data_IF_262600034179
#
_entry.id   IF_262600034179
#
_cell.length_a   1.000
_cell.length_b   1.000
_cell.length_c   1.000
_cell.angle_alpha   90.00
_cell.angle_beta   90.00
_cell.angle_gamma   90.00
#
_symmetry.space_group_name_H-M   'P 1'
#
loop_
_entity.id
_entity.type
_entity.pdbx_description
1 polymer ?
#
# COMPACT_ATOMS: atom_id res chain seq x y z
N UNK A 1 -9.70 -0.34 15.19
CA UNK A 1 -10.64 0.29 13.93
C UNK A 1 -8.94 1.04 13.11
N UNK A 2 -9.43 1.47 11.97
CA UNK A 2 -8.69 2.69 10.80
C UNK A 2 -8.40 3.58 11.84
N UNK A 3 -9.60 4.36 12.39
CA UNK A 3 -9.38 5.96 13.16
C UNK A 3 -8.05 5.19 14.12
N UNK A 4 -8.40 4.49 14.61
CA UNK A 4 -7.73 3.98 16.36
C UNK A 4 -5.80 4.32 15.49
N UNK A 5 -5.59 3.23 14.41
CA UNK A 5 -4.12 3.08 13.71
C UNK A 5 -4.05 3.92 12.99
N UNK A 6 -4.54 4.60 12.38
CA UNK A 6 -4.26 6.27 11.78
C UNK A 6 -3.53 7.15 12.65
N UNK A 7 -4.57 6.99 13.52
CA UNK A 7 -4.62 8.08 14.66
C UNK A 7 -3.51 8.32 15.16
N UNK A 8 -3.43 7.18 15.52
CA UNK A 8 -1.98 6.77 15.95
C UNK A 8 -0.54 6.70 15.76
N UNK A 9 -0.90 6.79 14.13
CA UNK A 9 0.45 6.83 13.33
C UNK A 9 0.95 8.68 13.28
N UNK A 10 -0.38 9.26 13.70
CA UNK A 10 -0.41 11.24 13.30
C UNK A 10 -0.80 11.68 14.30
N UNK A 11 -0.51 11.25 15.73
CA UNK A 11 -0.63 11.98 16.70
C UNK A 11 0.34 12.92 17.33
N UNK A 12 1.13 12.77 16.96
CA UNK A 12 2.54 13.52 16.90
C UNK A 12 2.28 14.91 16.17
N UNK A 13 1.87 14.66 14.92
CA UNK A 13 1.83 15.84 14.01
C UNK A 13 0.56 16.09 14.57
N UNK A 14 -0.99 15.69 15.07
CA UNK A 14 -1.83 16.64 15.29
C UNK A 14 -1.50 17.09 16.75
N UNK A 15 -1.03 16.69 17.46
CA UNK A 15 -0.32 17.48 18.70
C UNK A 15 0.44 18.89 18.46
N UNK A 16 1.25 18.27 17.55
CA UNK A 16 2.08 19.81 16.94
C UNK A 16 1.44 20.61 16.33
N UNK A 17 -0.02 20.15 15.91
CA UNK A 17 -1.14 21.40 15.55
C UNK A 17 -1.79 21.97 16.22
N UNK A 18 -1.47 21.47 16.94
CA UNK A 18 -2.47 21.77 18.26
C UNK A 18 -1.61 22.95 19.36
N UNK A 19 -0.90 22.03 19.91
CA UNK A 19 0.03 23.00 20.90
C UNK A 19 0.90 22.93 20.65
N UNK A 20 1.92 22.76 19.48
CA UNK A 20 2.96 23.35 18.79
C UNK A 20 3.81 22.16 19.21
N UNK A 21 5.33 22.69 18.43
CA UNK A 21 6.60 21.29 18.64
C UNK A 21 6.99 21.43 19.66
N UNK A 22 6.80 20.41 20.18
CA UNK A 22 7.57 20.01 21.98
C UNK A 22 8.87 19.29 21.92
N UNK A 23 9.97 19.30 22.94
CA UNK A 23 11.04 18.70 22.73
C UNK A 23 10.58 17.22 23.36
N UNK A 24 9.91 17.39 24.41
CA UNK A 24 9.15 15.77 24.96
C UNK A 24 7.52 16.19 25.20
N UNK A 25 7.44 14.68 25.22
CA UNK A 25 5.94 14.70 25.64
C UNK A 25 5.82 13.56 26.89
N UNK A 26 4.80 14.38 27.78
CA UNK A 26 4.55 13.24 28.75
C UNK A 26 3.11 12.67 28.20
N UNK A 27 2.95 11.50 28.39
CA UNK A 27 1.73 10.76 28.71
C UNK A 27 1.27 9.69 29.71
N UNK A 28 0.16 9.89 30.35
CA UNK A 28 -0.34 9.00 30.85
C UNK A 28 -1.04 7.34 30.37
N UNK A 29 -0.55 6.87 30.37
CA UNK A 29 -1.14 5.60 30.13
C UNK A 29 -2.08 4.45 30.66
N UNK A 30 -3.07 4.30 30.21
CA UNK A 30 -4.10 3.99 31.67
C UNK A 30 -4.19 2.14 30.48
N UNK A 31 -3.94 1.72 31.22
CA UNK A 31 -3.82 -0.30 30.89
C UNK A 31 -4.72 -0.68 32.10
N UNK A 32 -5.65 -1.28 31.75
CA UNK A 32 -6.86 -1.73 32.63
C UNK A 32 -6.56 -1.87 34.06
N UNK A 33 -5.85 -1.92 34.35
CA UNK A 33 -5.28 -2.71 36.20
C UNK A 33 -4.25 -1.17 36.31
N UNK A 34 -3.46 -0.57 35.81
CA UNK A 34 -2.24 0.58 35.76
C UNK A 34 -2.45 1.84 35.36
N UNK A 35 -2.43 2.94 35.78
CA UNK A 35 -2.06 4.04 35.01
C UNK A 35 -0.33 4.78 35.16
N UNK A 36 -0.11 4.50 33.97
CA UNK A 36 1.94 4.42 33.73
C UNK A 36 1.97 6.13 33.23
N UNK A 37 2.94 6.73 33.31
CA UNK A 37 3.20 7.95 33.46
C UNK A 37 4.42 7.41 32.36
N UNK A 38 4.51 7.94 31.10
CA UNK A 38 5.92 7.88 29.93
C UNK A 38 5.80 8.99 29.86
N UNK A 39 7.28 9.46 29.49
CA UNK A 39 7.73 10.62 28.85
C UNK A 39 8.62 10.30 27.71
N UNK A 40 7.97 10.35 27.04
CA UNK A 40 9.06 10.46 24.97
C UNK A 40 9.51 11.70 24.48
N UNK A 41 10.96 11.83 24.07
CA UNK A 41 11.73 12.93 24.14
C UNK A 41 11.58 12.82 22.18
N UNK A 42 11.67 14.05 22.11
CA UNK A 42 12.07 14.34 20.50
C UNK A 42 13.31 13.29 19.75
N UNK A 43 13.26 12.75 19.17
CA UNK A 43 14.54 12.39 17.99
C UNK A 43 14.87 13.54 17.62
N UNK A 44 15.95 14.43 17.75
CA UNK A 44 16.89 15.08 16.39
C UNK A 44 17.54 13.76 15.16
N UNK A 45 17.15 14.52 14.05
CA UNK A 45 18.31 13.36 13.12
C UNK A 45 19.01 14.38 13.39
N UNK A 46 20.66 14.19 13.83
CA UNK A 46 21.88 15.32 13.63
C UNK A 46 21.55 15.03 11.55
N UNK A 47 21.67 16.32 11.33
CA UNK A 47 22.11 16.43 9.90
C UNK A 47 23.51 16.46 9.78
N UNK A 48 23.30 15.37 8.89
CA UNK A 48 24.82 15.02 8.33
C UNK A 48 24.86 16.22 7.53
N UNK A 49 25.81 17.06 7.57
CA UNK A 49 25.92 18.28 7.01
C UNK A 49 26.86 17.40 5.63
N UNK A 50 26.14 17.27 4.49
CA UNK A 50 27.40 16.66 3.15
C UNK A 50 28.32 18.32 3.34
N UNK A 51 29.79 17.87 3.81
CA UNK A 51 30.63 18.65 3.23
C UNK A 51 30.73 18.59 1.68
N UNK A 52 30.78 19.13 0.50
CA UNK A 52 30.74 19.24 -0.58
C UNK A 52 32.33 19.03 -0.33
N UNK A 53 33.04 18.45 -0.75
CA UNK A 53 34.69 18.05 -0.75
C UNK A 53 34.56 18.55 -2.58
N UNK A 54 34.87 19.95 -2.46
CA UNK A 54 35.14 20.50 -4.03
C UNK A 54 37.00 20.22 -4.02
N UNK A 55 36.81 19.42 -4.93
CA UNK A 55 38.42 18.79 -5.26
C UNK A 55 39.14 20.53 -6.32
N UNK A 56 39.57 21.30 -5.48
CA UNK A 56 40.67 22.24 -6.52
C UNK A 56 42.00 21.83 -6.01
N UNK A 57 42.79 21.05 -6.49
CA UNK A 57 43.93 20.98 -6.22
C UNK A 57 45.15 22.05 -6.43
N UNK A 58 45.82 22.46 -5.41
CA UNK A 58 46.85 23.52 -5.71
C UNK A 58 48.03 22.62 -5.10
N UNK A 59 48.95 22.52 -5.49
CA UNK A 59 50.48 21.57 -5.08
C UNK A 59 50.91 22.82 -4.34
N UNK A 60 51.45 22.70 -3.46
CA UNK A 60 52.44 23.71 -2.64
C UNK A 60 53.43 22.30 -1.39
N UNK A 61 54.41 22.15 -1.86
CA UNK A 61 55.89 21.41 -1.33
C UNK A 61 56.08 22.42 -0.06
N UNK A 62 55.61 21.55 1.57
CA UNK A 62 57.15 21.76 2.06
C UNK A 62 56.75 20.51 3.58
N UNK A 63 58.43 20.10 3.40
CA UNK A 63 58.72 19.10 4.40
C UNK A 63 58.24 19.61 6.13
N UNK A 64 57.53 18.73 6.57
CA UNK A 64 58.18 18.29 8.07
C UNK A 64 57.26 17.00 8.56
N UNK A 65 57.74 15.96 8.94
CA UNK A 65 57.35 15.10 9.40
C UNK A 65 56.57 14.76 10.70
N UNK A 66 55.30 14.28 10.54
CA UNK A 66 54.92 13.95 11.79
C UNK A 66 54.07 12.48 11.45
N UNK A 67 54.89 11.33 12.53
CA UNK A 67 54.01 10.25 12.21
C UNK A 67 52.59 10.22 12.94
N UNK A 68 51.52 9.84 11.92
CA UNK A 68 50.20 9.79 12.16
C UNK A 68 49.85 7.92 12.04
N UNK A 69 49.38 7.27 12.94
CA UNK A 69 48.93 6.30 13.01
C UNK A 69 47.59 5.68 11.67
N UNK A 70 48.18 5.14 10.78
CA UNK A 70 47.81 4.36 10.02
C UNK A 70 46.52 3.95 9.98
N UNK A 71 45.48 4.33 10.33
CA UNK A 71 44.49 3.72 10.02
C UNK A 71 44.15 2.90 8.44
N UNK A 72 44.23 1.94 8.37
CA UNK A 72 44.16 0.93 7.10
C UNK A 72 42.70 1.40 6.65
N UNK A 73 43.14 2.23 5.65
CA UNK A 73 42.04 1.98 4.59
C UNK A 73 41.91 0.66 3.94
N UNK A 74 40.40 0.33 4.02
CA UNK A 74 40.20 -0.85 3.61
C UNK A 74 40.62 -1.28 1.56
N UNK A 75 41.67 -1.85 1.91
CA UNK A 75 42.03 -2.61 0.27
C UNK A 75 40.78 -3.01 -0.59
N UNK A 76 40.62 -2.07 -1.49
CA UNK A 76 39.35 -2.46 -2.56
C UNK A 76 40.04 -3.06 -3.35
N UNK A 77 39.15 -4.33 -3.02
CA UNK A 77 39.41 -5.34 -3.81
C UNK A 77 39.37 -5.44 -5.19
N UNK A 78 40.26 -5.29 -6.10
CA UNK A 78 40.80 -5.06 -7.70
C UNK A 78 40.06 -6.32 -8.26
N UNK A 79 38.68 -6.57 -8.91
CA UNK A 79 38.28 -7.40 -9.41
C UNK A 79 38.63 -8.03 -10.46
N UNK A 80 38.70 -8.54 -11.09
CA UNK A 80 38.69 -9.36 -12.42
C UNK A 80 37.71 -8.83 -13.25
N UNK A 81 37.80 -8.88 -14.70
CA UNK A 81 36.86 -8.39 -15.54
C UNK A 81 35.25 -9.25 -15.87
N UNK A 82 35.82 -10.78 -15.91
CA UNK A 82 34.80 -11.18 -15.05
C UNK A 82 33.84 -10.97 -14.11
N UNK A 83 34.67 -10.78 -12.39
CA UNK A 83 33.57 -10.83 -11.49
C UNK A 83 33.39 -9.57 -11.80
N UNK A 84 33.77 -8.59 -12.10
CA UNK A 84 33.08 -7.15 -12.49
C UNK A 84 31.85 -7.40 -13.48
N UNK A 85 31.94 -8.21 -14.47
CA UNK A 85 30.89 -8.77 -15.62
C UNK A 85 29.38 -9.22 -14.47
N UNK A 86 29.93 -10.59 -13.67
CA UNK A 86 28.72 -11.55 -13.06
C UNK A 86 28.67 -10.43 -11.96
N UNK A 87 28.84 -9.22 -11.48
CA UNK A 87 28.47 -8.80 -10.30
C UNK A 87 27.40 -7.41 -10.93
N UNK A 88 27.83 -7.11 -12.17
CA UNK A 88 27.03 -6.59 -13.02
C UNK A 88 25.48 -7.14 -13.34
N UNK A 89 25.39 -8.25 -13.67
CA UNK A 89 24.67 -9.05 -13.86
C UNK A 89 23.55 -9.34 -12.77
N UNK A 90 24.16 -9.66 -12.06
CA UNK A 90 23.73 -10.04 -10.60
C UNK A 90 23.28 -8.88 -10.00
N UNK A 91 23.49 -7.23 -9.86
CA UNK A 91 22.89 -6.07 -9.79
C UNK A 91 21.59 -5.84 -10.81
N UNK A 92 21.67 -6.13 -12.52
CA UNK A 92 20.62 -6.20 -12.94
C UNK A 92 19.85 -7.23 -12.49
N UNK A 93 19.59 -8.42 -12.26
CA UNK A 93 18.84 -8.96 -11.53
C UNK A 93 18.10 -8.55 -10.77
N UNK A 94 19.03 -8.32 -9.44
CA UNK A 94 18.71 -7.78 -8.13
C UNK A 94 17.59 -6.04 -8.81
N UNK A 95 17.71 -5.38 -9.67
CA UNK A 95 16.96 -4.28 -9.82
C UNK A 95 15.87 -4.67 -10.68
N UNK A 96 15.59 -5.71 -11.16
CA UNK A 96 14.51 -6.19 -11.89
C UNK A 96 13.90 -6.85 -10.54
N UNK A 97 14.04 -7.30 -9.86
CA UNK A 97 13.56 -8.30 -8.76
C UNK A 97 12.34 -7.03 -8.61
N UNK A 98 13.47 -5.76 -7.73
CA UNK A 98 13.39 -4.86 -7.07
C UNK A 98 11.87 -4.03 -7.61
N UNK A 99 11.93 -3.82 -8.84
CA UNK A 99 11.01 -3.29 -9.35
C UNK A 99 9.91 -4.10 -9.82
N UNK A 100 9.72 -5.74 -9.71
CA UNK A 100 8.62 -6.21 -10.09
C UNK A 100 8.10 -6.27 -8.74
N UNK A 101 8.58 -6.67 -7.51
CA UNK A 101 8.05 -6.79 -6.07
C UNK A 101 7.76 -5.26 -5.47
N UNK A 102 8.65 -4.29 -5.81
CA UNK A 102 8.15 -2.96 -5.48
C UNK A 102 9.32 -2.78 -3.95
N UNK A 103 10.65 -3.47 -4.32
CA UNK A 103 11.19 -2.67 -3.21
C UNK A 103 11.42 -1.46 -2.70
N UNK A 104 10.86 -1.41 -0.87
CA UNK A 104 11.00 -0.77 -0.38
C UNK A 104 12.37 -0.29 0.55
N UNK A 105 13.15 0.62 0.27
CA UNK A 105 14.13 0.84 0.82
C UNK A 105 14.20 0.93 2.50
N UNK A 106 13.40 2.20 3.08
CA UNK A 106 13.15 2.59 4.33
C UNK A 106 12.76 1.43 4.85
N UNK A 107 12.10 0.38 4.78
CA UNK A 107 11.77 -0.80 5.43
C UNK A 107 12.40 -1.89 4.95
N UNK A 108 13.28 -1.86 4.47
CA UNK A 108 14.16 -3.39 3.91
C UNK A 108 13.15 -4.36 2.93
N UNK A 109 11.83 -4.23 2.67
CA UNK A 109 11.19 -5.33 2.55
C UNK A 109 10.36 -4.59 0.81
N UNK A 110 9.61 -5.91 0.53
CA UNK A 110 9.24 -5.98 -0.63
C UNK A 110 7.32 -5.70 -0.52
N UNK A 111 7.00 -4.73 -1.45
CA UNK A 111 5.74 -4.84 -1.21
C UNK A 111 4.71 -5.56 -1.78
N UNK A 112 5.19 -6.83 -2.47
CA UNK A 112 4.32 -7.96 -2.43
C UNK A 112 5.58 -8.72 -2.16
N UNK A 113 5.34 -9.79 -0.78
CA UNK A 113 6.34 -11.05 -0.45
C UNK A 113 5.89 -12.22 -0.69
N UNK A 114 6.13 -13.25 -1.17
CA UNK A 114 5.81 -14.57 -0.40
C UNK A 114 6.85 -15.27 0.62
N UNK A 115 6.53 -15.66 1.56
CA UNK A 115 7.41 -16.07 2.47
C UNK A 115 7.05 -17.69 2.96
N UNK A 116 7.79 -18.61 3.40
CA UNK A 116 7.49 -19.96 4.18
C UNK A 116 8.06 -19.69 5.01
N UNK A 117 6.95 -19.59 6.60
CA UNK A 117 7.65 -18.98 8.04
C UNK A 117 7.96 -20.85 7.98
N UNK A 118 7.33 -21.53 7.88
CA UNK A 118 7.72 -22.85 8.33
C UNK A 118 8.72 -23.73 7.55
N UNK A 119 9.84 -24.82 7.75
CA UNK A 119 10.03 -25.67 6.89
C UNK A 119 9.07 -27.03 6.06
N UNK A 120 7.97 -26.85 6.83
CA UNK A 120 7.25 -27.59 5.93
C UNK A 120 6.33 -26.74 4.79
N UNK A 121 6.73 -27.11 3.57
CA UNK A 121 6.31 -26.08 2.46
C UNK A 121 4.65 -26.50 1.89
N UNK A 122 4.12 -27.07 3.05
CA UNK A 122 2.15 -26.90 2.84
C UNK A 122 2.14 -25.44 2.98
N UNK A 123 2.47 -24.57 3.56
CA UNK A 123 1.93 -23.42 3.62
C UNK A 123 2.85 -22.15 3.80
N UNK A 124 2.24 -21.05 2.90
CA UNK A 124 3.06 -19.93 2.40
C UNK A 124 2.40 -18.54 2.94
N UNK A 125 2.85 -17.91 3.38
CA UNK A 125 2.23 -16.41 3.32
C UNK A 125 2.60 -15.48 2.28
N UNK A 126 1.86 -14.75 1.53
CA UNK A 126 1.59 -13.73 0.47
C UNK A 126 0.97 -12.58 1.13
N UNK A 127 2.35 -11.63 1.52
CA UNK A 127 2.08 -10.29 1.72
C UNK A 127 2.07 -9.36 0.88
N UNK A 128 0.72 -8.59 0.89
CA UNK A 128 1.04 -7.44 0.07
C UNK A 128 0.40 -6.04 0.85
N UNK A 129 1.77 -5.14 0.94
CA UNK A 129 1.86 -3.93 1.74
C UNK A 129 1.08 -2.83 1.26
N UNK A 130 0.94 -2.96 -0.10
CA UNK A 130 0.25 -1.74 -1.04
C UNK A 130 -0.15 -2.52 -2.65
N UNK A 131 -1.31 -2.17 -2.98
CA UNK A 131 -1.71 -2.29 -4.33
C UNK A 131 -1.31 -1.29 -5.26
N UNK A 132 0.60 -0.79 -5.37
CA UNK A 132 0.83 0.49 -6.17
C UNK A 132 2.40 0.28 -5.97
N UNK A 133 3.04 0.74 -7.06
CA UNK A 133 4.32 1.03 -7.21
C UNK A 133 5.24 -0.59 -7.85
N UNK A 134 4.50 -1.76 -8.17
CA UNK A 134 4.73 -2.55 -8.43
C UNK A 134 4.37 -3.20 -10.27
N UNK A 135 5.06 -4.41 -10.63
CA UNK A 135 4.55 -4.30 -11.54
C UNK A 135 4.11 -6.08 -11.65
N UNK A 136 2.51 -5.74 -10.69
CA UNK A 136 1.66 -6.67 -10.18
C UNK A 136 1.40 -8.45 -10.95
N UNK A 137 1.59 -7.76 -12.23
CA UNK A 137 1.27 -8.93 -13.09
C UNK A 137 2.37 -10.04 -13.29
N UNK A 138 3.19 -9.68 -13.26
CA UNK A 138 4.54 -10.14 -13.37
C UNK A 138 4.78 -11.30 -12.13
N UNK A 139 4.60 -10.37 -10.76
CA UNK A 139 4.71 -10.35 -9.52
C UNK A 139 4.08 -12.00 -9.08
N UNK A 140 2.61 -11.48 -9.41
CA UNK A 140 1.34 -12.72 -9.15
C UNK A 140 1.85 -13.42 -9.65
N UNK A 141 1.91 -13.49 -11.38
CA UNK A 141 2.24 -14.99 -12.35
C UNK A 141 3.53 -15.59 -11.76
N UNK A 142 4.56 -15.03 -11.07
CA UNK A 142 5.30 -16.10 -10.79
C UNK A 142 4.97 -16.39 -9.72
N UNK A 143 4.45 -15.58 -8.56
CA UNK A 143 4.10 -16.22 -7.23
C UNK A 143 2.70 -17.32 -7.15
N UNK A 144 1.85 -17.25 -8.12
CA UNK A 144 0.79 -18.42 -8.34
C UNK A 144 1.64 -20.08 -9.26
N UNK A 145 2.67 -19.17 -9.85
CA UNK A 145 3.47 -20.42 -10.43
C UNK A 145 3.74 -21.14 -9.56
N UNK A 146 4.86 -20.79 -8.63
CA UNK A 146 5.51 -21.00 -7.65
C UNK A 146 4.81 -22.28 -6.18
N UNK A 147 3.47 -21.06 -5.98
CA UNK A 147 2.46 -22.01 -5.62
C UNK A 147 2.34 -23.25 -5.99
N UNK A 148 1.63 -23.03 -7.06
CA UNK A 148 1.03 -24.71 -7.69
C UNK A 148 2.60 -25.69 -7.80
N UNK A 149 3.80 -25.32 -7.65
CA UNK A 149 4.64 -26.11 -8.26
C UNK A 149 4.94 -26.63 -6.58
N UNK A 150 4.91 -25.64 -5.84
CA UNK A 150 5.13 -26.21 -4.38
C UNK A 150 4.08 -27.16 -4.10
N UNK A 151 2.80 -27.11 -4.87
CA UNK A 151 1.60 -27.87 -3.97
C UNK A 151 1.47 -27.14 -2.72
N UNK A 152 1.37 -25.75 -2.49
CA UNK A 152 0.74 -24.89 -1.57
C UNK A 152 -0.80 -25.87 -1.06
N UNK A 153 -0.82 -26.21 0.49
CA UNK A 153 -1.98 -26.33 0.72
C UNK A 153 -2.82 -25.17 1.43
N UNK A 154 -2.14 -24.46 2.23
CA UNK A 154 -2.36 -23.47 3.14
C UNK A 154 -1.75 -22.02 2.54
N UNK A 155 -2.83 -21.12 2.11
CA UNK A 155 -2.16 -19.66 1.52
C UNK A 155 -2.81 -18.46 2.46
N UNK A 156 -1.68 -17.63 3.03
CA UNK A 156 -2.19 -16.74 3.67
C UNK A 156 -2.25 -15.44 3.30
N UNK A 157 -2.88 -14.50 2.93
CA UNK A 157 -2.88 -13.85 1.95
C UNK A 157 -3.05 -12.17 3.30
N UNK A 158 -2.03 -11.92 3.76
CA UNK A 158 -1.82 -10.62 4.57
C UNK A 158 -2.34 -9.48 4.03
N UNK A 159 -2.71 -8.55 4.44
CA UNK A 159 -3.77 -7.57 3.79
C UNK A 159 -2.87 -6.31 5.02
N UNK A 160 -2.80 -6.64 5.97
CA UNK A 160 -2.46 -5.70 7.32
C UNK A 160 -1.72 -4.54 6.65
N UNK A 161 -2.35 -3.27 7.46
CA UNK A 161 -1.63 -1.83 6.85
C UNK A 161 -1.78 -2.37 5.38
N UNK A 162 -2.40 -2.27 4.91
CA UNK A 162 -2.68 -2.38 3.27
C UNK A 162 -3.85 -0.86 2.90
N UNK A 163 -3.29 0.17 2.42
CA UNK A 163 -4.02 1.10 2.91
C UNK A 163 -4.67 1.28 1.62
N UNK A 164 -4.69 0.28 0.62
CA UNK A 164 -5.38 0.19 -1.28
C UNK A 164 -4.58 0.74 -1.94
N UNK A 165 -5.32 1.17 -3.41
CA UNK A 165 -4.00 1.19 -4.18
C UNK A 165 -4.92 0.68 -5.63
N UNK A 166 -4.64 0.41 -6.27
CA UNK A 166 -5.07 0.16 -8.23
C UNK A 166 -6.00 -0.77 -8.11
N UNK A 167 -7.48 -0.49 -8.69
CA UNK A 167 -8.26 -1.60 -8.66
C UNK A 167 -8.25 -2.86 -9.80
N UNK A 168 -7.29 -2.31 -10.88
CA UNK A 168 -6.94 -3.64 -11.74
C UNK A 168 -5.73 -4.13 -11.10
N UNK A 169 -4.96 -3.83 -10.09
CA UNK A 169 -4.44 -4.81 -9.70
C UNK A 169 -5.00 -5.74 -8.31
N UNK A 170 -5.94 -5.12 -7.76
CA UNK A 170 -7.05 -6.12 -6.97
C UNK A 170 -7.58 -7.30 -7.82
N UNK A 171 -7.83 -6.67 -8.97
CA UNK A 171 -8.80 -7.60 -10.11
C UNK A 171 -7.72 -8.36 -10.56
N UNK A 172 -6.72 -8.63 -10.52
CA UNK A 172 -5.68 -9.49 -11.29
C UNK A 172 -5.12 -10.55 -10.19
N UNK A 173 -5.20 -9.67 -8.77
CA UNK A 173 -4.71 -11.03 -7.62
C UNK A 173 -6.26 -11.30 -7.39
N UNK A 174 -7.70 -11.27 -7.58
CA UNK A 174 -8.51 -11.89 -7.47
C UNK A 174 -8.86 -13.03 -8.48
N UNK A 175 -8.36 -13.24 -9.77
CA UNK A 175 -8.36 -13.81 -10.72
C UNK A 175 -7.76 -14.77 -10.07
N UNK A 176 -6.60 -15.08 -9.58
CA UNK A 176 -5.58 -16.06 -9.02
C UNK A 176 -6.30 -16.74 -7.96
N UNK A 177 -7.56 -16.13 -6.67
CA UNK A 177 -7.51 -16.57 -6.15
C UNK A 177 -9.02 -16.67 -5.86
N UNK A 178 -9.84 -16.88 -6.52
CA UNK A 178 -11.40 -17.38 -7.12
C UNK A 178 -11.59 -18.54 -7.40
N UNK A 179 -12.04 -19.08 -6.71
CA UNK A 179 -12.48 -20.67 -7.31
C UNK A 179 -13.71 -20.86 -9.07
N UNK A 180 -14.35 -19.52 -8.98
CA UNK A 180 -14.99 -19.22 -9.98
C UNK A 180 -14.68 -19.10 -10.90
N UNK A 181 -14.81 -19.69 -12.20
CA UNK A 181 -14.50 -19.73 -13.80
C UNK A 181 -14.73 -18.38 -14.69
N UNK A 182 -15.56 -17.58 -14.15
CA UNK A 182 -15.98 -15.70 -14.67
C UNK A 182 -16.09 -15.11 -12.99
N UNK A 183 -15.83 -14.45 -13.32
CA UNK A 183 -16.18 -13.27 -11.69
C UNK A 183 -16.73 -12.06 -12.35
N UNK A 184 -16.70 -11.09 -11.54
CA UNK A 184 -16.71 -9.49 -11.35
C UNK A 184 -16.74 -9.04 -10.48
N UNK A 185 -15.56 -8.04 -10.23
CA UNK A 185 -15.26 -7.37 -8.94
C UNK A 185 -15.92 -6.43 -8.56
N UNK A 186 -16.07 -5.33 -9.48
CA UNK A 186 -17.14 -4.72 -9.23
C UNK A 186 -18.35 -4.35 -9.88
N UNK A 187 -19.74 -3.80 -9.04
CA UNK A 187 -20.75 -3.59 -9.33
C UNK A 187 -20.49 -1.94 -9.77
N UNK A 188 -21.45 -1.48 -11.22
CA UNK A 188 -21.75 0.04 -11.68
C UNK A 188 -21.34 0.60 -10.64
N UNK A 189 -19.82 1.77 -11.12
CA UNK A 189 -19.50 2.96 -10.85
C UNK A 189 -20.27 4.02 -10.58
N UNK A 190 -20.80 4.83 -9.83
CA UNK A 190 -21.66 5.58 -9.42
C UNK A 190 -20.54 6.45 -8.87
N UNK A 191 -21.15 7.99 -9.79
CA UNK A 191 -20.43 9.21 -9.69
C UNK A 191 -21.75 10.68 -9.56
N UNK A 192 -20.95 11.24 -9.13
CA UNK A 192 -21.72 12.80 -8.58
C UNK A 192 -22.88 13.17 -9.86
N UNK A 193 -21.53 13.34 -11.26
CA UNK A 193 -22.00 14.15 -12.00
C UNK A 193 -21.70 14.02 -13.62
N UNK A 194 -22.51 13.46 -14.70
CA UNK A 194 -21.99 13.56 -15.78
C UNK A 194 -21.25 14.57 -16.57
N UNK A 195 -21.77 15.96 -16.20
CA UNK A 195 -21.06 17.39 -16.78
C UNK A 195 -19.80 17.76 -15.96
N UNK A 196 -20.06 17.61 -14.32
CA UNK A 196 -19.08 18.44 -13.59
C UNK A 196 -18.08 17.02 -13.61
N UNK A 197 -18.12 15.66 -13.92
CA UNK A 197 -17.34 14.58 -13.70
C UNK A 197 -15.85 14.90 -14.43
N UNK A 198 -15.35 15.40 -15.30
CA UNK A 198 -14.38 15.63 -16.03
C UNK A 198 -13.32 16.97 -15.56
N UNK A 199 -14.35 17.35 -14.98
CA UNK A 199 -13.97 18.88 -13.96
C UNK A 199 -13.36 18.12 -12.77
N UNK A 200 -14.08 17.41 -12.39
CA UNK A 200 -13.50 17.12 -10.68
C UNK A 200 -12.53 16.19 -10.99
N UNK A 201 -12.50 15.16 -11.63
CA UNK A 201 -11.11 14.68 -12.00
C UNK A 201 -9.85 15.05 -11.98
N UNK A 202 -9.75 16.40 -12.35
CA UNK A 202 -8.51 17.16 -12.49
C UNK A 202 -8.45 18.60 -11.49
N UNK A 203 -9.69 18.91 -10.12
CA UNK A 203 -9.68 19.57 -9.75
C UNK A 203 -8.33 20.22 -9.03
N UNK A 204 -8.02 20.93 -8.39
CA UNK A 204 -7.14 21.14 -7.17
C UNK A 204 -5.63 21.36 -7.59
N UNK A 205 -5.29 21.10 -8.73
CA UNK A 205 -4.13 20.91 -9.85
C UNK A 205 -3.39 22.25 -9.74
N UNK A 206 -1.84 22.22 -10.02
CA UNK A 206 -1.47 24.11 -10.57
C UNK A 206 -1.78 24.44 -11.48
N UNK A 207 -2.00 25.73 -12.01
CA UNK A 207 -2.21 26.37 -13.46
C UNK A 207 -1.18 26.06 -14.18
N UNK A 208 0.17 25.70 -13.97
CA UNK A 208 1.12 25.03 -14.54
C UNK A 208 0.69 24.14 -15.64
N UNK A 209 -0.19 22.98 -14.68
CA UNK A 209 -0.25 21.83 -14.70
C UNK A 209 -1.42 21.58 -15.92
N UNK A 210 -2.42 22.71 -15.38
CA UNK A 210 -3.13 22.65 -16.63
C UNK A 210 -3.14 23.42 -17.99
N UNK A 211 -2.26 24.21 -17.74
CA UNK A 211 -1.48 24.36 -18.90
C UNK A 211 -1.09 23.22 -19.79
N UNK A 212 0.01 22.87 -19.42
CA UNK A 212 0.66 21.83 -19.95
C UNK A 212 0.32 20.62 -20.10
N UNK A 213 -0.82 19.76 -19.71
CA UNK A 213 -2.03 18.98 -19.76
C UNK A 213 -2.97 19.57 -20.35
N UNK A 214 -2.97 20.61 -21.15
CA UNK A 214 -4.29 20.79 -21.51
C UNK A 214 -4.92 20.30 -22.83
N UNK A 215 -3.87 19.87 -23.95
CA UNK A 215 -4.10 18.91 -24.90
C UNK A 215 -4.65 17.75 -24.45
N UNK A 216 -4.32 17.05 -23.29
CA UNK A 216 -4.83 15.84 -22.65
C UNK A 216 -6.29 15.93 -22.21
N UNK A 217 -6.60 16.94 -21.53
CA UNK A 217 -7.76 17.20 -21.05
C UNK A 217 -8.40 17.37 -22.04
N UNK A 218 -8.30 17.72 -23.36
CA UNK A 218 -9.38 18.47 -24.30
C UNK A 218 -9.84 16.61 -24.88
N UNK A 219 -8.57 16.01 -24.85
CA UNK A 219 -9.24 14.37 -25.51
C UNK A 219 -9.84 13.68 -24.57
N UNK A 220 -9.14 13.47 -23.39
CA UNK A 220 -10.06 13.03 -21.75
C UNK A 220 -11.32 13.52 -21.53
N UNK A 221 -11.59 14.44 -21.44
CA UNK A 221 -13.08 14.94 -20.88
C UNK A 221 -14.26 14.71 -21.73
N UNK A 222 -14.15 14.66 -23.47
CA UNK A 222 -15.12 13.73 -24.20
C UNK A 222 -15.18 12.07 -23.67
N UNK A 223 -14.30 11.71 -23.38
CA UNK A 223 -14.21 10.09 -23.45
C UNK A 223 -14.96 9.61 -21.52
N UNK A 224 -14.54 10.86 -20.56
CA UNK A 224 -15.09 10.78 -19.51
C UNK A 224 -16.66 11.03 -19.61
N UNK A 225 -17.07 11.86 -20.82
CA UNK A 225 -18.64 12.23 -20.66
C UNK A 225 -19.00 11.09 -21.36
N UNK A 226 -18.64 10.68 -22.86
CA UNK A 226 -19.30 9.79 -23.12
C UNK A 226 -19.47 8.23 -22.67
N UNK A 227 -18.20 8.05 -21.59
CA UNK A 227 -18.46 6.59 -20.59
C UNK A 227 -19.22 6.96 -19.69
N UNK A 228 -19.98 8.02 -19.21
CA UNK A 228 -21.01 8.14 -18.23
C UNK A 228 -22.15 7.75 -19.11
N UNK A 229 -22.67 8.07 -17.74
CA UNK A 229 -24.04 7.17 -18.35
C UNK A 229 -25.09 7.73 -17.30
N UNK A 230 -26.66 8.12 -17.58
CA UNK A 230 -27.25 8.13 -16.57
C UNK A 230 -28.06 6.86 -16.65
N UNK A 231 -28.32 6.12 -15.34
CA UNK A 231 -29.17 5.06 -15.10
C UNK A 231 -30.94 5.19 -14.74
N UNK A 232 -31.80 4.61 -15.09
CA UNK A 232 -32.87 4.54 -14.42
C UNK A 232 -33.57 5.10 -13.06
N UNK A 233 -32.84 4.84 -12.32
CA UNK A 233 -32.68 5.11 -10.61
C UNK A 233 -32.16 6.57 -10.75
N UNK A 234 -31.84 7.25 -11.69
CA UNK A 234 -31.78 8.76 -11.92
C UNK A 234 -30.19 9.21 -11.44
N UNK A 235 -29.08 7.94 -11.01
CA UNK A 235 -27.92 8.37 -11.03
C UNK A 235 -27.32 8.08 -12.09
N UNK A 236 -25.97 8.76 -11.80
CA UNK A 236 -24.81 8.55 -13.33
C UNK A 236 -23.78 7.21 -12.88
N UNK A 237 -23.75 6.83 -13.81
CA UNK A 237 -22.75 5.64 -13.81
C UNK A 237 -21.63 6.00 -14.68
N UNK A 238 -20.11 5.77 -14.10
CA UNK A 238 -19.09 6.14 -15.10
C UNK A 238 -18.28 4.32 -14.97
N UNK A 239 -18.43 3.91 -16.66
CA UNK A 239 -17.74 2.64 -16.53
C UNK A 239 -16.25 2.16 -16.39
N UNK A 240 -15.86 1.61 -15.53
CA UNK A 240 -14.84 0.94 -15.06
C UNK A 240 -14.74 -0.63 -15.80
N UNK A 241 -13.59 -0.62 -16.44
CA UNK A 241 -12.99 -1.95 -16.90
C UNK A 241 -13.59 -2.71 -15.92
N UNK A 242 -13.50 -2.74 -14.52
CA UNK A 242 -13.26 -3.71 -13.35
C UNK A 242 -14.59 -4.27 -13.39
N UNK A 243 -15.77 -3.70 -14.31
CA UNK A 243 -16.82 -3.84 -13.98
C UNK A 243 -17.25 -5.24 -15.00
N UNK A 244 -16.13 -5.36 -15.76
CA UNK A 244 -16.55 -6.21 -16.43
C UNK A 244 -16.41 -7.84 -16.46
N UNK A 245 -17.20 -8.52 -16.80
CA UNK A 245 -16.64 -10.34 -16.67
C UNK A 245 -15.46 -10.79 -17.00
N UNK A 246 -14.57 -11.40 -15.96
CA UNK A 246 -13.35 -11.60 -16.39
C UNK A 246 -12.94 -12.80 -15.68
N UNK A 247 -12.30 -14.04 -16.36
CA UNK A 247 -11.80 -15.49 -16.32
C UNK A 247 -10.99 -15.30 -14.91
N UNK A 248 -10.74 -16.48 -14.36
CA UNK A 248 -9.70 -16.66 -13.23
C UNK A 248 -8.32 -17.04 -14.34
N UNK A 249 -7.58 -16.96 -13.48
CA UNK A 249 -5.96 -17.78 -14.31
C UNK A 249 -6.05 -19.09 -13.95
N UNK A 250 -5.08 -19.69 -15.16
CA UNK A 250 -4.91 -20.58 -15.27
C UNK A 250 -4.15 -21.50 -13.95
N UNK A 251 -3.17 -20.82 -13.69
CA UNK A 251 -2.47 -21.53 -12.07
C UNK A 251 -3.46 -20.70 -11.00
N UNK A 252 -4.99 -20.57 -11.22
CA UNK A 252 -5.62 -20.15 -9.77
C UNK A 252 -4.99 -21.14 -8.49
N UNK A 253 -5.46 -20.61 -7.62
CA UNK A 253 -5.08 -20.95 -6.01
C UNK A 253 -6.71 -22.23 -5.92
N UNK A 254 -6.33 -23.16 -5.34
CA UNK A 254 -7.30 -23.90 -5.00
C UNK A 254 -7.41 -24.52 -3.52
N UNK A 255 -6.65 -24.21 -2.89
CA UNK A 255 -6.47 -24.64 -1.50
C UNK A 255 -7.39 -23.68 -0.44
N UNK A 256 -6.57 -23.77 0.55
CA UNK A 256 -7.44 -22.76 2.01
C UNK A 256 -6.56 -21.62 1.67
N UNK A 257 -7.66 -20.71 1.80
CA UNK A 257 -7.40 -19.44 1.77
C UNK A 257 -7.41 -19.09 3.29
N UNK A 258 -6.52 -18.19 3.78
CA UNK A 258 -6.92 -17.41 5.19
C UNK A 258 -6.45 -15.78 4.53
N UNK A 259 -6.97 -14.73 5.33
CA UNK A 259 -7.14 -13.34 5.06
C UNK A 259 -6.39 -12.71 6.34
N UNK A 260 -5.40 -12.19 6.45
CA UNK A 260 -4.90 -11.29 7.51
C UNK A 260 -5.40 -10.16 7.29
N UNK A 261 -6.18 -9.37 8.45
CA UNK A 261 -6.92 -8.23 7.88
C UNK A 261 -6.79 -7.27 9.21
N UNK A 262 -6.63 -5.81 9.35
CA UNK A 262 -6.54 -5.03 10.29
C UNK A 262 -6.98 -3.67 9.71
N UNK A 263 -7.34 -3.00 10.94
CA UNK A 263 -7.73 -1.41 10.91
C UNK A 263 -7.14 -0.43 9.77
N UNK A 264 -6.43 -1.07 9.42
CA UNK A 264 -5.46 -0.02 8.12
C UNK A 264 -5.87 -0.87 6.41
N UNK A 265 -6.55 -1.81 6.55
CA UNK A 265 -6.65 -2.86 5.48
C UNK A 265 -8.11 -1.65 4.81
N UNK A 266 -7.62 -1.15 4.06
CA UNK A 266 -8.86 0.04 3.38
C UNK A 266 -8.38 0.13 2.11
N UNK A 267 -9.68 0.63 1.44
CA UNK A 267 -10.06 1.24 0.11
C UNK A 267 -9.88 0.01 -0.93
N UNK A 268 -8.85 -0.48 -1.89
CA UNK A 268 -8.86 -1.44 -2.55
C UNK A 268 -8.82 -2.73 -1.56
N UNK A 269 -8.29 -2.62 -0.49
CA UNK A 269 -7.80 -4.31 0.11
C UNK A 269 -9.09 -4.21 0.99
N UNK A 270 -10.04 -3.30 0.90
CA UNK A 270 -11.45 -3.96 1.85
C UNK A 270 -11.90 -4.02 0.29
N UNK A 271 -12.02 -3.95 -0.90
CA UNK A 271 -13.12 -4.07 -1.56
C UNK A 271 -12.55 -5.62 -2.09
N UNK A 272 -11.39 -6.28 -2.41
CA UNK A 272 -11.11 -7.40 -2.38
C UNK A 272 -11.70 -8.33 -1.15
N UNK A 273 -11.49 -7.65 -0.16
CA UNK A 273 -11.44 -8.58 1.06
C UNK A 273 -13.19 -8.79 0.99
N UNK A 274 -14.10 -7.48 0.79
CA UNK A 274 -15.13 -7.67 0.75
C UNK A 274 -15.46 -9.02 -0.50
N UNK A 275 -15.25 -8.69 -1.49
CA UNK A 275 -15.52 -9.87 -2.13
C UNK A 275 -15.13 -11.32 -2.01
N UNK A 276 -14.02 -11.64 -1.49
CA UNK A 276 -13.61 -12.94 -0.90
C UNK A 276 -13.88 -13.19 0.61
N UNK A 277 -14.98 -12.49 0.90
CA UNK A 277 -15.65 -13.03 2.28
C UNK A 277 -16.99 -13.06 1.74
N UNK A 278 -17.60 -12.24 0.84
CA UNK A 278 -18.61 -12.48 0.32
C UNK A 278 -19.21 -13.94 -0.20
N UNK A 279 -18.19 -14.58 -0.97
CA UNK A 279 -18.04 -15.51 -1.86
C UNK A 279 -17.42 -16.61 -1.04
N UNK A 280 -17.31 -16.33 0.09
CA UNK A 280 -16.86 -17.72 1.33
C UNK A 280 -15.82 -18.45 0.67
N UNK A 281 -15.29 -17.72 0.33
CA UNK A 281 -13.53 -18.09 -0.52
C UNK A 281 -12.51 -18.22 0.56
N UNK A 282 -12.81 -17.49 1.86
CA UNK A 282 -11.40 -17.17 2.61
C UNK A 282 -12.11 -17.69 4.11
N UNK A 283 -11.20 -18.04 4.75
CA UNK A 283 -11.63 -17.48 6.60
C UNK A 283 -10.66 -16.05 6.69
N UNK A 284 -11.20 -15.38 7.04
CA UNK A 284 -11.16 -13.91 7.78
C UNK A 284 -10.31 -13.68 9.38
N UNK A 285 -9.09 -13.85 9.58
CA UNK A 285 -8.55 -13.51 10.81
C UNK A 285 -7.93 -12.25 11.21
N UNK A 286 -8.09 -11.44 12.22
CA UNK A 286 -7.41 -10.18 12.97
C UNK A 286 -8.33 -9.18 13.32
N UNK A 287 -8.44 -8.33 12.81
CA UNK A 287 -9.43 -7.61 13.20
C UNK A 287 -10.39 -6.81 12.20
N UNK A 288 -11.21 -6.05 11.65
CA UNK A 288 -12.24 -5.46 11.20
C UNK A 288 -11.56 -4.64 10.15
N UNK A 289 -11.55 -4.73 8.70
CA UNK A 289 -10.82 -3.74 7.88
C UNK A 289 -11.82 -2.11 8.16
N UNK A 290 -10.58 -1.55 8.32
CA UNK A 290 -11.13 -0.27 8.07
C UNK A 290 -11.97 0.57 7.20
N UNK A 291 -11.56 -0.09 5.89
CA UNK A 291 -12.71 0.43 4.87
C UNK A 291 -14.01 -0.46 4.97
N UNK A 292 -15.08 0.50 4.40
CA UNK A 292 -16.34 -0.58 4.53
C UNK A 292 -16.63 -1.63 3.75
N UNK A 293 -17.44 -2.35 4.09
CA UNK A 293 -17.68 -3.36 3.02
C UNK A 293 -18.67 -3.27 1.48
N UNK A 294 -18.77 -2.28 1.79
CA UNK A 294 -19.86 -1.92 0.73
C UNK A 294 -19.55 -1.27 -0.25
N UNK A 295 -18.24 -1.11 -0.06
CA UNK A 295 -17.91 0.04 -0.79
C UNK A 295 -16.71 1.04 -0.39
N UNK A 296 -16.22 2.23 -1.43
CA UNK A 296 -15.02 3.40 -1.32
C UNK A 296 -15.57 4.22 -1.74
N UNK A 297 -15.25 5.66 -1.41
CA UNK A 297 -15.39 6.93 -2.26
C UNK A 297 -14.11 6.90 -2.70
N UNK A 298 -13.78 7.10 -4.12
CA UNK A 298 -12.20 6.79 -4.15
C UNK A 298 -12.41 7.41 -6.23
N UNK A 299 -11.65 6.46 -6.72
CA UNK A 299 -11.20 6.89 -8.49
C UNK A 299 -10.34 8.02 -8.68
N UNK A 300 -11.16 9.17 -8.60
CA UNK A 300 -10.46 10.54 -8.19
C UNK A 300 -10.03 11.26 -6.85
N UNK A 301 -9.41 11.55 -6.56
CA UNK A 301 -9.40 12.66 -5.40
C UNK A 301 -8.61 13.98 -5.43
N UNK A 302 -10.10 15.18 -6.37
CA UNK A 302 -9.53 15.89 -6.19
C UNK A 302 -9.02 17.17 -4.73
N UNK A 303 -8.67 17.72 -5.02
CA UNK A 303 -8.59 18.72 -3.90
C UNK A 303 -9.40 20.45 -4.29
N UNK A 304 -10.20 20.30 -3.35
CA UNK A 304 -10.85 21.62 -3.02
C UNK A 304 -10.44 22.23 -2.57
N UNK A 305 -10.49 23.76 -2.35
CA UNK A 305 -9.73 24.48 -1.35
C UNK A 305 -11.04 25.38 -1.03
N UNK A 306 -11.28 25.48 0.43
CA UNK A 306 -12.97 26.03 0.46
C UNK A 306 -12.47 27.83 0.56
N UNK A 307 -13.28 28.88 0.59
CA UNK A 307 -13.48 29.83 -0.08
C UNK A 307 -13.53 31.06 0.69
N UNK A 308 -13.93 30.35 1.87
CA UNK A 308 -13.33 31.19 3.34
C UNK A 308 -11.79 30.81 3.92
N UNK A 309 -12.10 29.32 4.70
CA UNK A 309 -11.19 28.90 5.57
C UNK A 309 -10.01 28.70 4.68
N UNK A 310 -9.62 28.15 3.36
CA UNK A 310 -8.38 28.15 2.75
C UNK A 310 -8.30 26.69 2.99
N UNK A 311 -8.85 25.71 3.76
CA UNK A 311 -8.66 24.56 3.92
C UNK A 311 -8.70 23.67 2.80
N UNK A 312 -8.23 23.09 2.39
CA UNK A 312 -7.72 21.58 1.44
C UNK A 312 -8.56 20.73 1.94
N UNK A 313 -9.62 20.48 0.93
CA UNK A 313 -10.35 18.90 1.27
C UNK A 313 -9.77 18.09 -0.09
N UNK A 314 -9.88 16.72 0.39
CA UNK A 314 -9.54 15.84 -0.47
C UNK A 314 -11.11 15.00 -0.73
N UNK A 315 -11.49 14.76 -1.67
CA UNK A 315 -12.99 14.30 -1.96
C UNK A 315 -12.65 13.28 -2.75
N UNK A 316 -13.16 12.08 -2.49
CA UNK A 316 -13.52 10.80 -3.52
C UNK A 316 -14.91 11.27 -4.70
N UNK A 317 -14.69 11.08 -6.22
CA UNK A 317 -15.80 11.68 -6.81
C UNK A 317 -16.48 10.08 -7.41
N UNK A 318 -15.85 9.14 -7.11
CA UNK A 318 -16.91 7.67 -7.53
C UNK A 318 -17.17 6.95 -6.49
N UNK A 319 -17.94 6.17 -6.42
CA UNK A 319 -18.59 5.21 -5.39
C UNK A 319 -18.07 4.48 -5.95
N UNK A 320 -16.71 3.50 -5.66
CA UNK A 320 -16.78 2.06 -5.79
C UNK A 320 -17.16 0.78 -5.18
N UNK A 321 -17.88 0.42 -5.39
CA UNK A 321 -18.58 -0.79 -4.91
C UNK A 321 -18.08 -2.38 -5.16
N UNK A 322 -17.92 -3.31 -4.27
CA UNK A 322 -17.01 -4.78 -4.49
C UNK A 322 -18.97 -5.18 -5.14
N UNK A 323 -18.89 -6.31 -5.83
CA UNK A 323 -19.56 -7.53 -6.56
C UNK A 323 -20.54 -7.81 -4.97
N UNK A 324 -19.53 -8.45 -3.76
CA UNK A 324 -20.44 -8.92 -2.95
C UNK A 324 -20.73 -7.73 -2.23
N UNK A 325 -22.31 -7.67 -1.32
CA UNK A 325 -22.28 -6.76 -0.96
C UNK A 325 -23.22 -7.04 0.49
N UNK A 326 -23.78 -6.62 1.76
CA UNK A 326 -23.70 -6.70 2.91
C UNK A 326 -25.35 -5.74 2.85
N UNK A 327 -25.85 -5.83 4.34
CA UNK A 327 -27.07 -5.18 4.50
C UNK A 327 -26.49 -4.83 5.78
N UNK A 328 -25.17 -4.73 6.55
CA UNK A 328 -24.90 -4.25 7.46
C UNK A 328 -24.01 -2.85 7.26
N UNK A 329 -24.47 -1.49 7.16
CA UNK A 329 -23.55 -0.32 6.69
C UNK A 329 -23.11 0.63 7.62
N UNK A 330 -21.69 0.65 7.32
CA UNK A 330 -21.13 1.61 8.56
C UNK A 330 -19.85 0.80 8.91
N UNK A 331 -20.09 -0.76 8.29
CA UNK A 331 -18.85 -1.55 9.30
C UNK A 331 -17.55 -1.83 7.62
N UNK A 332 -16.69 -2.55 8.21
CA UNK A 332 -15.84 -2.73 7.14
C UNK A 332 -15.84 -4.78 7.19
N UNK A 333 -15.41 -5.68 6.59
CA UNK A 333 -15.34 -6.91 6.68
C UNK A 333 -14.76 -7.03 7.81
N UNK A 334 -15.60 -8.04 8.50
CA UNK A 334 -15.50 -8.39 10.09
C UNK A 334 -14.60 -9.72 9.81
N UNK A 335 -13.68 -10.37 10.43
CA UNK A 335 -12.75 -11.50 10.43
C UNK A 335 -13.86 -12.39 10.87
N UNK A 336 -13.81 -13.56 10.68
CA UNK A 336 -14.14 -15.07 11.44
C UNK A 336 -13.79 -15.06 12.91
N UNK A 337 -12.35 -15.13 12.80
CA UNK A 337 -11.13 -15.45 14.20
C UNK A 337 -10.79 -13.81 14.26
N UNK A 338 -11.42 -13.32 15.47
CA UNK A 338 -11.40 -12.16 15.79
C UNK A 338 -9.68 -12.63 16.95
N UNK A 339 -8.41 -11.85 16.39
CA UNK A 339 -6.85 -11.69 17.48
C UNK A 339 -6.46 -9.89 17.32
N UNK A 340 -6.54 -9.84 18.74
CA UNK A 340 -6.01 -8.89 19.08
C UNK A 340 -4.78 -9.30 19.94
N UNK A 341 -3.42 -8.71 18.79
CA UNK A 341 -2.31 -8.72 20.01
C UNK A 341 -2.05 -8.57 21.66
N UNK A 342 -1.86 -9.15 22.28
CA UNK A 342 -1.32 -8.55 23.97
C UNK A 342 -0.16 -7.46 24.14
N UNK A 343 -0.30 -6.20 24.54
CA UNK A 343 0.96 -5.71 25.17
C UNK A 343 1.74 -6.82 25.25
N UNK A 344 2.30 -7.70 25.62
CA UNK A 344 3.37 -8.22 25.85
C UNK A 344 3.85 -8.45 24.56
N UNK A 345 2.91 -9.25 23.44
CA UNK A 345 3.16 -10.09 21.96
C UNK A 345 3.55 -8.74 21.29
N UNK A 346 3.43 -7.34 21.10
CA UNK A 346 3.33 -6.64 20.28
C UNK A 346 4.94 -5.82 20.85
N UNK A 347 5.43 -5.92 22.29
CA UNK A 347 6.66 -5.66 22.66
C UNK A 347 7.70 -6.62 22.33
N UNK A 348 7.27 -7.84 22.21
CA UNK A 348 8.28 -9.24 22.00
C UNK A 348 8.52 -9.11 20.35
N UNK A 349 7.48 -8.86 19.75
CA UNK A 349 7.33 -8.55 18.13
C UNK A 349 6.79 -9.97 17.71
N UNK A 350 5.93 -10.81 18.58
CA UNK A 350 5.37 -12.18 18.15
C UNK A 350 4.46 -11.22 17.56
N UNK A 351 4.00 -12.58 16.51
CA UNK A 351 2.72 -12.24 15.47
C UNK A 351 1.55 -13.72 15.62
N UNK A 352 1.04 -13.31 16.65
CA UNK A 352 -0.45 -14.68 17.00
C UNK A 352 -1.12 -14.66 16.00
N UNK A 353 -1.22 -13.61 14.71
CA UNK A 353 -2.20 -13.76 13.52
C UNK A 353 -1.57 -15.17 12.56
N UNK A 354 -0.12 -15.28 12.85
CA UNK A 354 0.87 -16.54 12.20
C UNK A 354 1.26 -17.18 12.42
#
# INVERSE_FOLDING_TARGET
TFIQKWFGRKITSYYASEIGIVDSLTMKINCSDSISTQTVHRIFKKEVKKSKISNKSKVVKDSTAIVKNDTLKPIKKILTKEQRSAQRDSLKLLAKKDRIYGYNKPKNEYTINLSYPTKDSTFAVLKVQSFTGTKYKKAYKAIFKEIKEKNIQNLVLDLRGNTGGRVTEINELYSYLTKDDKFTLLNPTVVTSKWKLPYYMHAGRSALHYVMLSPFYVIQSPIVFFKTKKGKDGKFYYKLEEEKKYKRKENYYDGELFVLTDGLSFSAASVISSNLKGTKRATFIGNETGGTYNGTVAGRLPILTLPNSKLKWRLGVMNISPSEQTDEFGHGVRPDVVLIPTTEQIINKEDPEL
#
